data_IF_185624209421
#
_entry.id   IF_185624209421
#
_cell.length_a   1.000
_cell.length_b   1.000
_cell.length_c   1.000
_cell.angle_alpha   90.00
_cell.angle_beta   90.00
_cell.angle_gamma   90.00
#
_symmetry.space_group_name_H-M   'P 1'
#
loop_
_entity.id
_entity.type
_entity.pdbx_description
1 polymer ?
#
# COMPACT_ATOMS: atom_id res chain seq x y z
N UNK A 1 -22.82 1.39 -8.79
CA UNK A 1 -23.68 0.35 -8.26
C UNK A 1 -22.66 -0.89 -8.43
N UNK A 2 -22.69 -1.59 -7.09
CA UNK A 2 -21.31 -2.71 -7.14
C UNK A 2 -21.04 -3.45 -8.12
N UNK A 3 -19.69 -3.95 -8.29
CA UNK A 3 -19.73 -4.87 -9.92
C UNK A 3 -19.53 -6.10 -9.27
N UNK A 4 -20.30 -6.91 -10.21
CA UNK A 4 -19.86 -8.37 -9.41
C UNK A 4 -20.04 -9.00 -10.63
N UNK A 5 -18.42 -9.69 -10.93
CA UNK A 5 -18.32 -11.13 -11.81
C UNK A 5 -18.45 -12.15 -11.51
N UNK A 6 -19.44 -12.49 -12.13
CA UNK A 6 -19.74 -14.01 -11.60
C UNK A 6 -18.69 -15.32 -12.86
N UNK A 7 -18.66 -16.22 -12.26
CA UNK A 7 -17.48 -17.63 -12.77
C UNK A 7 -18.45 -18.52 -12.74
N UNK A 8 -19.29 -19.03 -14.08
CA UNK A 8 -19.87 -20.42 -13.67
C UNK A 8 -18.80 -21.55 -14.12
N UNK A 9 -20.03 -23.03 -13.59
CA UNK A 9 -19.12 -24.36 -13.71
C UNK A 9 -19.15 -24.79 -15.14
N UNK A 10 -17.89 -25.49 -15.54
CA UNK A 10 -17.41 -25.98 -16.84
C UNK A 10 -19.25 -26.18 -17.42
N UNK A 11 -19.54 -27.19 -17.54
CA UNK A 11 -20.66 -27.18 -18.29
C UNK A 11 -21.92 -26.32 -18.30
N UNK A 12 -21.72 -25.63 -17.65
CA UNK A 12 -22.61 -24.39 -17.60
C UNK A 12 -22.41 -22.68 -18.17
N UNK A 13 -23.18 -22.27 -18.81
CA UNK A 13 -22.89 -21.08 -19.81
C UNK A 13 -22.69 -19.44 -18.43
N UNK A 14 -22.92 -18.15 -19.49
CA UNK A 14 -23.32 -17.28 -18.30
C UNK A 14 -24.20 -17.21 -18.05
N UNK A 15 -25.36 -17.53 -18.84
CA UNK A 15 -26.97 -17.80 -18.10
C UNK A 15 -27.24 -18.71 -17.45
N UNK A 16 -26.51 -19.10 -16.58
CA UNK A 16 -26.65 -20.04 -16.04
C UNK A 16 -28.07 -20.32 -15.03
N UNK A 17 -28.44 -21.02 -13.78
CA UNK A 17 -29.17 -20.73 -12.65
C UNK A 17 -29.08 -20.14 -11.75
N UNK A 18 -27.63 -20.13 -11.25
CA UNK A 18 -26.90 -19.50 -10.71
C UNK A 18 -26.93 -17.95 -10.76
N UNK A 19 -26.63 -17.50 -12.20
CA UNK A 19 -26.24 -16.57 -12.61
C UNK A 19 -27.38 -15.38 -12.84
N UNK A 20 -28.61 -16.19 -13.39
CA UNK A 20 -29.90 -15.69 -13.60
C UNK A 20 -30.67 -15.28 -11.87
N UNK A 21 -30.73 -15.94 -11.04
CA UNK A 21 -30.36 -15.61 -9.76
C UNK A 21 -29.81 -14.72 -8.87
N UNK A 22 -28.78 -14.38 -9.24
CA UNK A 22 -27.97 -13.28 -8.93
C UNK A 22 -28.44 -12.47 -9.17
N UNK A 23 -28.46 -12.13 -10.68
CA UNK A 23 -28.76 -10.88 -11.65
C UNK A 23 -30.47 -10.24 -11.09
N UNK A 24 -31.18 -11.53 -10.92
CA UNK A 24 -32.29 -11.15 -10.56
C UNK A 24 -32.68 -10.39 -9.22
N UNK A 25 -32.16 -11.00 -7.78
CA UNK A 25 -32.30 -10.66 -6.52
C UNK A 25 -30.71 -9.47 -6.03
N UNK A 26 -30.03 -8.95 -7.62
CA UNK A 26 -29.06 -7.63 -6.99
C UNK A 26 -29.71 -7.00 -8.12
N UNK A 27 -31.09 -6.66 -8.49
CA UNK A 27 -31.19 -6.21 -9.82
C UNK A 27 -31.13 -4.64 -9.21
N UNK A 28 -31.38 -4.26 -8.46
CA UNK A 28 -30.64 -2.63 -8.12
C UNK A 28 -29.94 -2.51 -7.14
N UNK A 29 -29.08 -3.27 -6.41
CA UNK A 29 -27.81 -3.16 -5.87
C UNK A 29 -26.77 -3.00 -6.39
N UNK A 30 -26.36 -4.44 -7.03
CA UNK A 30 -25.36 -4.66 -7.92
C UNK A 30 -25.54 -4.78 -9.34
N UNK A 31 -24.36 -4.35 -10.43
CA UNK A 31 -24.68 -5.08 -11.47
C UNK A 31 -23.65 -6.40 -11.68
N UNK A 32 -24.50 -7.40 -12.20
CA UNK A 32 -24.27 -8.58 -12.55
C UNK A 32 -23.38 -9.03 -13.20
N UNK A 33 -22.14 -9.13 -13.97
CA UNK A 33 -21.88 -9.66 -15.11
C UNK A 33 -21.58 -11.17 -15.22
N UNK A 34 -21.64 -12.16 -16.27
CA UNK A 34 -21.62 -13.59 -16.29
C UNK A 34 -21.16 -13.71 -17.54
N UNK A 35 -20.07 -13.72 -18.20
CA UNK A 35 -19.26 -13.75 -19.66
C UNK A 35 -19.49 -15.84 -19.62
N UNK A 36 -19.71 -16.35 -20.96
CA UNK A 36 -18.97 -17.59 -21.41
C UNK A 36 -17.99 -17.55 -21.75
N UNK A 37 -17.61 -18.38 -19.82
CA UNK A 37 -16.29 -19.05 -20.52
C UNK A 37 -15.75 -19.72 -20.94
N UNK A 38 -14.74 -19.87 -21.77
CA UNK A 38 -14.04 -20.84 -22.75
C UNK A 38 -13.53 -22.23 -21.32
N UNK A 39 -13.70 -23.41 -22.52
CA UNK A 39 -13.48 -24.37 -21.48
C UNK A 39 -12.21 -25.27 -21.07
N UNK A 40 -11.49 -24.20 -22.33
CA UNK A 40 -9.80 -24.89 -21.95
C UNK A 40 -9.49 -23.12 -20.83
N UNK A 41 -8.72 -23.78 -20.10
CA UNK A 41 -8.29 -23.09 -18.38
C UNK A 41 -7.40 -21.62 -18.84
N UNK A 42 -6.63 -21.79 -19.62
CA UNK A 42 -5.74 -21.11 -20.01
C UNK A 42 -6.51 -19.79 -20.78
N UNK A 43 -7.36 -19.85 -21.65
CA UNK A 43 -8.04 -19.23 -22.36
C UNK A 43 -9.24 -18.22 -21.51
N UNK A 44 -9.50 -19.27 -20.43
CA UNK A 44 -10.80 -18.57 -19.14
C UNK A 44 -9.93 -17.91 -18.43
N UNK A 45 -8.53 -18.10 -18.06
CA UNK A 45 -8.06 -17.37 -17.08
C UNK A 45 -7.65 -15.86 -17.72
N UNK A 46 -7.43 -15.76 -18.81
CA UNK A 46 -7.07 -14.96 -19.92
C UNK A 46 -8.39 -14.04 -20.26
N UNK A 47 -9.48 -14.70 -20.51
CA UNK A 47 -10.66 -13.85 -20.89
C UNK A 47 -11.28 -13.09 -19.31
N UNK A 48 -11.01 -13.63 -18.03
CA UNK A 48 -11.65 -13.29 -16.81
C UNK A 48 -10.50 -11.84 -16.74
N UNK A 49 -9.40 -12.09 -16.89
CA UNK A 49 -8.41 -10.63 -16.67
C UNK A 49 -8.71 -9.33 -17.35
N UNK A 50 -8.59 -10.06 -18.33
CA UNK A 50 -9.21 -8.57 -19.36
C UNK A 50 -10.74 -8.33 -19.15
N UNK A 51 -11.63 -9.06 -18.51
CA UNK A 51 -12.78 -8.26 -18.38
C UNK A 51 -11.95 -7.53 -16.85
N UNK A 52 -11.44 -7.62 -15.60
CA UNK A 52 -11.07 -7.21 -14.84
C UNK A 52 -10.33 -5.98 -14.93
N UNK A 53 -9.59 -6.02 -15.88
CA UNK A 53 -8.54 -4.72 -16.19
C UNK A 53 -9.57 -4.09 -16.68
N UNK A 54 -10.82 -3.88 -17.63
CA UNK A 54 -11.54 -3.39 -18.23
C UNK A 54 -12.85 -2.92 -17.47
N UNK A 55 -13.39 -4.05 -16.63
CA UNK A 55 -14.62 -3.38 -16.19
C UNK A 55 -14.96 -3.30 -14.51
N UNK A 56 -13.35 -3.53 -13.29
CA UNK A 56 -12.70 -3.45 -12.42
C UNK A 56 -14.23 -3.98 -11.21
N UNK A 57 -14.25 -5.27 -11.34
CA UNK A 57 -14.86 -5.69 -10.18
C UNK A 57 -14.89 -5.40 -8.66
N UNK A 58 -16.01 -5.43 -7.85
CA UNK A 58 -15.70 -5.09 -6.86
C UNK A 58 -15.99 -6.54 -6.21
N UNK A 59 -16.23 -7.57 -6.89
CA UNK A 59 -16.12 -8.73 -6.13
C UNK A 59 -16.30 -10.02 -7.15
N UNK A 60 -15.39 -11.43 -7.05
CA UNK A 60 -15.66 -12.20 -8.23
C UNK A 60 -16.74 -12.96 -6.92
N UNK A 61 -17.60 -14.04 -7.60
CA UNK A 61 -18.46 -15.16 -7.49
C UNK A 61 -17.95 -16.00 -8.44
N UNK A 62 -17.23 -17.26 -7.84
CA UNK A 62 -17.37 -18.53 -8.73
C UNK A 62 -18.26 -19.53 -8.14
N UNK A 63 -18.14 -20.44 -9.04
CA UNK A 63 -18.89 -21.66 -9.21
C UNK A 63 -18.24 -23.15 -9.20
N UNK A 64 -17.97 -24.06 -9.07
CA UNK A 64 -17.04 -24.71 -9.14
C UNK A 64 -15.96 -24.76 -10.39
N UNK A 65 -15.59 -25.27 -11.21
CA UNK A 65 -14.67 -24.90 -12.51
C UNK A 65 -14.73 -23.15 -11.98
N UNK A 66 -15.32 -22.08 -12.50
CA UNK A 66 -15.24 -20.57 -12.45
C UNK A 66 -14.79 -20.04 -10.37
N UNK A 67 -15.03 -21.20 -10.02
CA UNK A 67 -14.06 -21.31 -8.52
C UNK A 67 -13.15 -21.43 -8.37
N UNK A 68 -12.80 -22.57 -9.13
CA UNK A 68 -11.44 -22.98 -9.83
C UNK A 68 -10.70 -21.82 -10.03
N UNK A 69 -11.02 -21.31 -11.30
CA UNK A 69 -10.48 -19.58 -11.76
C UNK A 69 -10.30 -19.14 -10.52
N UNK A 70 -11.34 -18.44 -10.33
CA UNK A 70 -11.76 -17.37 -9.66
C UNK A 70 -10.52 -17.46 -8.18
N UNK A 71 -10.28 -18.55 -7.60
CA UNK A 71 -9.00 -18.85 -6.76
C UNK A 71 -7.35 -18.18 -7.38
N UNK A 72 -7.35 -18.56 -8.49
CA UNK A 72 -5.92 -18.27 -9.00
C UNK A 72 -5.94 -16.63 -9.58
N UNK A 73 -6.84 -16.38 -9.98
CA UNK A 73 -6.89 -14.90 -10.03
C UNK A 73 -7.44 -13.73 -8.90
N UNK A 74 -7.52 -13.90 -8.09
CA UNK A 74 -8.23 -13.19 -6.64
C UNK A 74 -7.11 -11.59 -6.65
N UNK A 75 -5.55 -12.20 -6.45
CA UNK A 75 -4.81 -11.75 -6.39
C UNK A 75 -4.56 -10.31 -7.41
N UNK A 76 -4.80 -11.40 -8.76
CA UNK A 76 -4.44 -10.22 -9.41
C UNK A 76 -5.19 -9.44 -9.82
N UNK A 77 -6.62 -9.80 -9.90
CA UNK A 77 -7.87 -8.70 -9.55
C UNK A 77 -7.96 -7.67 -9.01
N UNK A 78 -7.65 -7.89 -7.32
CA UNK A 78 -7.38 -6.71 -6.71
C UNK A 78 -9.00 -6.74 -5.87
N UNK A 79 -9.65 -7.88 -5.71
CA UNK A 79 -11.53 -7.62 -4.93
C UNK A 79 -11.37 -9.14 -4.47
N UNK A 80 -12.08 -9.07 -3.16
CA UNK A 80 -12.49 -10.16 -2.66
C UNK A 80 -12.80 -11.44 -3.90
N UNK A 81 -13.19 -12.40 -2.98
CA UNK A 81 -14.00 -13.46 -4.24
C UNK A 81 -14.68 -14.20 -2.76
N UNK A 82 -16.19 -14.84 -3.18
CA UNK A 82 -16.74 -15.62 -2.82
C UNK A 82 -16.71 -17.41 -4.00
N UNK A 83 -16.59 -18.19 -3.11
CA UNK A 83 -16.19 -19.36 -3.80
C UNK A 83 -17.05 -20.31 -3.62
N UNK A 84 -17.92 -20.73 -4.47
CA UNK A 84 -18.62 -22.32 -4.20
C UNK A 84 -18.76 -23.58 -4.76
N UNK A 85 -18.24 -24.48 -3.79
CA UNK A 85 -17.57 -25.49 -3.90
C UNK A 85 -16.65 -25.86 -4.88
N UNK A 86 -15.38 -25.01 -4.75
CA UNK A 86 -14.44 -24.68 -5.48
C UNK A 86 -13.50 -26.35 -5.56
N UNK A 87 -13.51 -26.16 -7.38
CA UNK A 87 -13.24 -27.75 -7.44
C UNK A 87 -11.28 -27.80 -7.97
N UNK A 88 -10.80 -27.80 -6.95
CA UNK A 88 -9.26 -27.73 -7.13
C UNK A 88 -8.32 -28.80 -8.01
N UNK A 89 -9.13 -30.33 -8.15
CA UNK A 89 -9.15 -31.46 -8.97
C UNK A 89 -9.79 -31.16 -10.29
N UNK A 90 -9.93 -30.76 -11.16
CA UNK A 90 -10.72 -30.89 -12.15
C UNK A 90 -10.07 -31.53 -12.83
N UNK A 91 -8.75 -32.21 -13.18
CA UNK A 91 -8.00 -33.39 -14.39
C UNK A 91 -8.67 -34.47 -13.43
N UNK A 92 -8.55 -34.93 -12.17
CA UNK A 92 -8.93 -35.92 -11.89
C UNK A 92 -10.50 -36.00 -12.66
N UNK A 93 -10.97 -35.04 -11.97
CA UNK A 93 -13.03 -35.09 -12.47
C UNK A 93 -13.09 -35.06 -13.99
N UNK A 94 -12.20 -34.49 -15.07
CA UNK A 94 -12.06 -34.79 -16.72
C UNK A 94 -12.00 -35.96 -17.11
N UNK A 95 -10.69 -36.68 -16.37
CA UNK A 95 -9.90 -38.02 -16.66
C UNK A 95 -11.10 -39.00 -17.11
N UNK A 96 -12.17 -39.32 -16.25
CA UNK A 96 -13.25 -40.41 -16.64
C UNK A 96 -14.18 -39.73 -17.22
N UNK A 97 -14.52 -38.36 -17.63
CA UNK A 97 -15.28 -38.09 -18.82
C UNK A 97 -14.68 -37.50 -20.23
N UNK A 98 -14.27 -38.07 -21.00
CA UNK A 98 -13.27 -37.82 -22.56
C UNK A 98 -14.60 -38.15 -23.05
N UNK A 99 -14.56 -37.15 -24.32
CA UNK A 99 -15.11 -37.03 -24.76
C UNK A 99 -16.22 -36.06 -24.91
N UNK A 100 -17.48 -35.97 -25.87
CA UNK A 100 -18.30 -34.57 -26.22
C UNK A 100 -19.45 -34.71 -25.23
N UNK A 101 -19.62 -33.37 -24.56
CA UNK A 101 -20.09 -32.80 -23.20
C UNK A 101 -21.18 -31.98 -24.05
N UNK A 102 -22.52 -31.94 -23.83
CA UNK A 102 -23.58 -30.88 -23.76
C UNK A 102 -23.41 -29.98 -22.76
N UNK A 103 -23.35 -28.15 -23.15
CA UNK A 103 -23.45 -27.38 -22.09
C UNK A 103 -25.16 -27.17 -21.92
N UNK A 104 -25.66 -27.25 -20.36
CA UNK A 104 -26.33 -27.08 -20.08
C UNK A 104 -27.44 -26.20 -19.70
N UNK A 105 -27.06 -24.96 -20.23
CA UNK A 105 -27.56 -23.87 -20.56
C UNK A 105 -26.90 -22.67 -21.63
N UNK A 106 -27.90 -22.26 -22.22
CA UNK A 106 -27.25 -21.74 -23.98
C UNK A 106 -26.51 -20.33 -23.50
N UNK A 107 -25.41 -21.01 -24.61
CA UNK A 107 -24.70 -19.63 -24.80
C UNK A 107 -24.68 -18.74 -25.96
N UNK A 108 -24.30 -17.49 -25.50
CA UNK A 108 -24.16 -16.68 -26.90
C UNK A 108 -23.37 -16.41 -27.93
N UNK A 109 -22.78 -17.24 -27.86
CA UNK A 109 -21.73 -18.20 -29.20
C UNK A 109 -22.49 -18.70 -29.92
N UNK A 110 -24.32 -19.29 -29.36
CA UNK A 110 -24.60 -20.28 -30.31
C UNK A 110 -23.83 -22.25 -29.93
N UNK A 111 -22.50 -22.16 -29.28
CA UNK A 111 -22.05 -23.27 -29.19
C UNK A 111 -22.63 -24.03 -27.70
N UNK A 112 -23.48 -25.62 -28.35
CA UNK A 112 -23.85 -26.57 -27.53
C UNK A 112 -23.07 -27.58 -26.81
N UNK A 113 -22.01 -27.53 -27.45
CA UNK A 113 -21.07 -28.98 -26.71
C UNK A 113 -19.66 -28.38 -26.74
N UNK A 114 -19.05 -29.51 -26.05
CA UNK A 114 -17.46 -29.20 -25.91
C UNK A 114 -16.92 -30.41 -25.63
N UNK A 115 -15.68 -30.79 -26.37
CA UNK A 115 -15.01 -31.92 -26.40
C UNK A 115 -14.11 -32.20 -24.57
N UNK A 116 -14.09 -33.09 -24.23
CA UNK A 116 -13.11 -33.41 -23.24
C UNK A 116 -11.71 -33.95 -24.11
N UNK A 117 -10.56 -33.26 -24.05
CA UNK A 117 -10.00 -34.48 -25.10
C UNK A 117 -8.60 -34.89 -24.03
N UNK A 118 -7.66 -35.38 -24.00
CA UNK A 118 -6.23 -35.60 -22.95
C UNK A 118 -5.40 -34.55 -22.70
N UNK A 119 -5.63 -33.87 -23.93
CA UNK A 119 -4.94 -32.35 -23.62
C UNK A 119 -5.51 -31.80 -22.94
N UNK A 120 -6.89 -31.18 -23.06
CA UNK A 120 -7.27 -30.30 -22.08
C UNK A 120 -7.20 -30.99 -20.42
N UNK A 121 -7.15 -32.29 -20.51
CA UNK A 121 -6.77 -33.10 -18.73
C UNK A 121 -5.61 -32.41 -18.43
N UNK A 122 -4.33 -32.61 -19.53
CA UNK A 122 -3.29 -32.39 -19.47
C UNK A 122 -2.75 -30.82 -18.79
N UNK A 123 -3.62 -30.34 -19.63
CA UNK A 123 -3.67 -28.11 -19.32
C UNK A 123 -4.16 -27.90 -17.85
N UNK A 124 -5.21 -28.50 -17.71
CA UNK A 124 -6.03 -28.52 -16.03
C UNK A 124 -4.83 -29.24 -14.94
N UNK A 125 -3.97 -30.46 -15.28
CA UNK A 125 -3.31 -31.08 -14.98
C UNK A 125 -1.92 -29.79 -14.23
N UNK A 126 -1.40 -29.62 -15.51
CA UNK A 126 -0.65 -28.47 -15.36
C UNK A 126 -1.21 -27.22 -14.64
N UNK A 127 -1.77 -26.53 -14.58
CA UNK A 127 -2.33 -25.78 -13.68
C UNK A 127 -2.43 -26.02 -12.39
N UNK A 128 -3.25 -27.04 -11.98
CA UNK A 128 -3.24 -27.29 -11.10
C UNK A 128 -2.08 -27.50 -9.57
N UNK A 129 -0.65 -27.81 -10.68
CA UNK A 129 0.01 -27.58 -9.80
C UNK A 129 1.10 -26.10 -9.21
N UNK A 130 0.54 -24.87 -9.99
CA UNK A 130 0.65 -23.64 -9.48
C UNK A 130 -0.61 -23.03 -9.20
N UNK A 131 -1.51 -23.37 -9.19
CA UNK A 131 -3.13 -22.93 -8.69
C UNK A 131 -2.91 -22.11 -7.48
N UNK A 132 -1.90 -22.09 -6.94
CA UNK A 132 -1.82 -21.74 -5.63
C UNK A 132 -0.75 -20.53 -5.32
N UNK A 133 0.06 -19.92 -6.51
CA UNK A 133 1.04 -19.35 -7.01
C UNK A 133 0.92 -18.48 -6.40
N UNK A 134 -0.36 -17.16 -6.61
CA UNK A 134 -0.89 -16.33 -6.77
C UNK A 134 -1.06 -15.78 -4.92
N UNK A 135 -0.82 -17.05 -4.50
CA UNK A 135 -1.94 -16.95 -2.60
C UNK A 135 -0.97 -15.92 -2.13
N UNK A 136 -1.67 -15.48 -1.53
CA UNK A 136 -0.87 -13.90 -0.15
C UNK A 136 -2.13 -14.15 0.60
N UNK A 137 -0.99 -13.92 2.23
CA UNK A 137 -1.63 -14.12 2.86
C UNK A 137 -3.01 -12.81 3.70
N UNK A 138 -2.64 -11.51 2.55
CA UNK A 138 -3.83 -10.47 2.39
C UNK A 138 -4.81 -10.88 2.38
N UNK A 139 -5.43 -12.03 1.45
CA UNK A 139 -6.77 -12.39 1.30
C UNK A 139 -7.12 -13.52 1.92
N UNK A 140 -6.78 -13.59 2.92
CA UNK A 140 -6.71 -15.02 4.01
C UNK A 140 -8.44 -14.54 4.58
N UNK A 141 -8.88 -13.25 5.11
CA UNK A 141 -10.24 -12.79 4.89
C UNK A 141 -10.95 -12.73 4.22
N UNK A 142 -10.64 -12.30 3.26
CA UNK A 142 -11.37 -12.15 1.65
C UNK A 142 -11.90 -12.73 0.95
N UNK A 143 -11.64 -14.16 0.90
CA UNK A 143 -12.09 -15.14 0.21
C UNK A 143 -12.87 -15.69 1.24
N UNK A 144 -13.99 -15.73 0.85
CA UNK A 144 -15.05 -16.66 1.06
C UNK A 144 -15.61 -18.15 0.90
N UNK A 145 -15.22 -19.11 1.32
CA UNK A 145 -15.90 -21.13 0.55
C UNK A 145 -17.28 -21.32 1.47
N UNK A 146 -18.03 -21.79 0.03
CA UNK A 146 -18.96 -22.17 0.04
C UNK A 146 -19.18 -24.15 -0.12
N UNK A 147 -19.81 -24.78 0.89
CA UNK A 147 -20.27 -25.92 0.85
C UNK A 147 -21.32 -26.63 1.39
N UNK A 148 -22.01 -27.03 -0.01
CA UNK A 148 -23.01 -27.96 0.13
C UNK A 148 -23.06 -29.00 1.06
N UNK A 149 -23.66 -29.16 2.43
CA UNK A 149 -24.59 -30.28 2.78
C UNK A 149 -24.11 -31.61 2.71
N UNK A 150 -24.88 -31.58 1.22
CA UNK A 150 -25.02 -32.83 0.47
C UNK A 150 -23.65 -32.89 -1.06
N UNK A 151 -22.88 -31.75 -0.92
CA UNK A 151 -22.06 -32.02 -1.92
C UNK A 151 -20.90 -32.72 -1.94
N UNK A 152 -20.85 -34.32 -2.88
CA UNK A 152 -20.50 -35.53 -2.68
C UNK A 152 -19.20 -35.17 -4.19
N UNK A 153 -18.84 -34.44 -4.87
CA UNK A 153 -17.88 -33.62 -5.72
C UNK A 153 -17.13 -33.21 -4.94
N UNK A 154 -17.20 -31.97 -4.78
CA UNK A 154 -16.04 -31.30 -4.18
C UNK A 154 -15.49 -31.20 -3.14
N UNK A 155 -14.97 -32.26 -2.84
CA UNK A 155 -13.70 -32.71 -1.51
C UNK A 155 -12.63 -31.51 -1.65
N UNK A 156 -12.90 -30.51 -1.15
CA UNK A 156 -11.90 -29.59 -1.30
C UNK A 156 -11.78 -28.41 0.03
N UNK A 157 -12.86 -28.41 0.60
CA UNK A 157 -12.93 -28.05 2.41
C UNK A 157 -11.80 -27.61 3.18
N UNK A 158 -10.90 -29.13 3.13
CA UNK A 158 -9.74 -28.92 4.26
C UNK A 158 -8.77 -27.80 3.53
N UNK A 159 -8.30 -28.48 2.61
CA UNK A 159 -7.55 -27.44 1.62
C UNK A 159 -8.02 -26.43 1.45
N UNK A 160 -9.02 -25.67 1.59
CA UNK A 160 -9.61 -24.40 1.41
C UNK A 160 -9.44 -23.64 2.47
N UNK A 161 -9.38 -24.20 3.54
CA UNK A 161 -9.18 -24.24 5.18
C UNK A 161 -7.91 -23.86 5.50
N UNK A 162 -7.25 -24.27 5.00
CA UNK A 162 -6.01 -23.92 4.95
C UNK A 162 -5.09 -22.86 4.95
N UNK A 163 -5.82 -22.31 4.12
CA UNK A 163 -5.83 -21.01 2.83
C UNK A 163 -6.59 -20.31 3.26
N UNK A 164 -7.98 -19.74 3.70
CA UNK A 164 -8.90 -18.95 3.80
C UNK A 164 -9.42 -19.02 4.92
N UNK A 165 -9.83 -18.38 6.10
CA UNK A 165 -10.48 -18.07 6.81
C UNK A 165 -12.48 -18.50 7.08
N UNK A 166 -12.93 -18.50 6.17
CA UNK A 166 -14.27 -17.98 6.11
C UNK A 166 -14.88 -19.49 5.41
N UNK A 167 -15.13 -20.36 5.92
CA UNK A 167 -16.37 -21.13 5.03
C UNK A 167 -17.53 -21.26 5.49
N UNK A 168 -18.47 -21.25 4.42
CA UNK A 168 -20.12 -21.07 4.90
C UNK A 168 -20.70 -22.73 4.50
N UNK A 169 -21.62 -23.24 5.14
CA UNK A 169 -22.12 -24.61 5.05
C UNK A 169 -23.37 -23.96 4.55
N UNK A 170 -24.45 -24.74 3.77
CA UNK A 170 -25.58 -24.37 3.51
C UNK A 170 -26.42 -25.82 3.09
N UNK A 171 -27.52 -26.00 3.04
CA UNK A 171 -28.46 -27.19 3.20
C UNK A 171 -28.35 -26.83 1.08
N UNK A 172 -27.92 -28.28 0.62
CA UNK A 172 -28.04 -28.40 -0.90
C UNK A 172 -26.67 -29.15 -1.09
N UNK A 173 -26.60 -29.27 -2.63
CA UNK A 173 -26.03 -30.10 -3.09
C UNK A 173 -24.83 -29.17 -3.37
N UNK A 174 -24.12 -29.75 -4.39
CA UNK A 174 -22.80 -29.36 -5.49
C UNK A 174 -22.88 -28.24 -6.16
N UNK A 175 -24.02 -27.70 -7.10
CA UNK A 175 -24.38 -27.21 -7.54
C UNK A 175 -25.70 -26.07 -6.67
N UNK A 176 -25.42 -24.65 -6.56
CA UNK A 176 -26.71 -23.71 -6.02
C UNK A 176 -27.66 -23.62 -6.38
N UNK A 177 -28.82 -24.36 -5.58
CA UNK A 177 -30.03 -23.55 -5.97
C UNK A 177 -30.73 -22.33 -5.79
N UNK A 178 -31.43 -22.26 -7.18
CA UNK A 178 -31.86 -20.05 -7.11
C UNK A 178 -32.03 -19.98 -5.40
N UNK A 179 -33.20 -20.81 -4.97
CA UNK A 179 -33.07 -20.36 -3.11
C UNK A 179 -32.01 -20.61 -2.49
N UNK A 180 -31.20 -21.21 -2.82
CA UNK A 180 -29.87 -21.60 -2.08
C UNK A 180 -28.92 -19.75 -2.21
N UNK A 181 -28.86 -19.32 -3.37
CA UNK A 181 -28.88 -17.96 -3.71
C UNK A 181 -29.35 -17.43 -3.45
N UNK A 182 -30.36 -17.00 -3.07
CA UNK A 182 -30.91 -16.33 -2.64
C UNK A 182 -31.01 -16.12 -0.93
N UNK A 183 -31.22 -17.19 -0.28
CA UNK A 183 -31.37 -17.24 1.04
C UNK A 183 -29.72 -17.55 1.56
N UNK A 184 -28.42 -17.53 0.89
CA UNK A 184 -27.03 -17.36 1.74
C UNK A 184 -26.18 -17.12 0.60
N UNK A 185 -26.05 -17.00 -0.52
CA UNK A 185 -25.03 -16.49 -1.62
C UNK A 185 -25.35 -14.99 -1.27
N UNK A 186 -26.42 -14.23 -1.78
CA UNK A 186 -26.81 -12.78 -1.81
C UNK A 186 -26.37 -12.29 -0.65
N UNK A 187 -26.86 -12.71 0.95
CA UNK A 187 -26.67 -12.02 2.10
C UNK A 187 -24.74 -12.03 2.04
N UNK A 188 -23.98 -13.12 1.81
CA UNK A 188 -23.09 -12.71 1.56
C UNK A 188 -22.07 -11.99 0.56
N UNK A 189 -22.72 -11.83 -0.41
CA UNK A 189 -22.06 -11.05 -1.38
C UNK A 189 -22.57 -9.85 -0.71
N UNK A 190 -24.03 -9.41 -0.23
CA UNK A 190 -23.76 -7.66 0.27
C UNK A 190 -23.02 -7.60 1.20
N UNK A 191 -22.69 -8.60 2.23
CA UNK A 191 -21.62 -8.73 3.81
C UNK A 191 -20.14 -8.66 3.33
N UNK A 192 -19.72 -9.29 2.49
CA UNK A 192 -18.24 -9.19 2.15
C UNK A 192 -18.18 -7.73 1.09
N UNK A 193 -18.63 -7.01 0.26
CA UNK A 193 -18.70 -6.58 -0.35
C UNK A 193 -18.77 -4.95 0.65
N UNK A 194 -19.46 -4.60 1.72
CA UNK A 194 -19.32 -3.91 2.73
C UNK A 194 -17.92 -4.12 3.43
N UNK A 195 -17.87 -4.83 3.81
CA UNK A 195 -17.06 -5.62 4.80
C UNK A 195 -15.21 -5.09 4.02
N UNK A 196 -15.37 -5.57 2.79
CA UNK A 196 -14.31 -5.35 1.80
C UNK A 196 -14.46 -4.44 0.62
N UNK A 197 -14.63 -2.76 0.57
CA UNK A 197 -14.65 -2.43 -0.52
C UNK A 197 -13.44 -2.80 -1.32
N UNK A 198 -13.47 -2.39 -2.57
CA UNK A 198 -12.39 -2.35 -4.09
C UNK A 198 -11.73 -0.95 -3.67
N UNK A 199 -10.46 -1.23 -3.46
CA UNK A 199 -9.63 -0.16 -3.36
C UNK A 199 -9.12 0.78 -4.23
N UNK A 200 -8.77 2.07 -3.86
CA UNK A 200 -8.48 2.69 -4.87
C UNK A 200 -7.34 2.77 -5.33
N UNK A 201 -6.58 2.47 -4.16
CA UNK A 201 -5.26 2.14 -4.60
C UNK A 201 -4.48 0.72 -3.97
N UNK A 202 -3.77 0.20 -4.87
CA UNK A 202 -3.25 -1.28 -3.79
C UNK A 202 -1.28 -1.13 -3.57
N UNK A 203 -1.10 -1.55 -2.59
CA UNK A 203 -0.20 -1.44 -2.27
C UNK A 203 0.82 -3.13 -1.92
N UNK A 204 2.01 -2.74 -2.32
CA UNK A 204 3.02 -4.25 -1.76
C UNK A 204 4.39 -3.29 -1.48
N UNK A 205 4.26 -4.54 -0.58
CA UNK A 205 6.00 -4.86 0.09
C UNK A 205 6.57 -6.17 -0.82
N UNK A 206 7.87 -5.26 -1.74
CA UNK A 206 8.94 -6.78 -1.90
C UNK A 206 9.51 -7.24 -1.29
N UNK A 207 9.76 -8.11 -1.40
CA UNK A 207 10.27 -9.51 -0.67
C UNK A 207 11.93 -9.04 -0.21
N UNK A 208 12.48 -7.55 -0.36
CA UNK A 208 13.95 -6.79 -0.50
C UNK A 208 13.50 -6.00 0.71
N UNK A 209 12.23 -5.32 0.98
CA UNK A 209 11.62 -4.38 2.35
C UNK A 209 10.89 -3.46 1.32
N UNK A 210 11.16 -2.85 0.47
CA UNK A 210 10.88 -1.80 -0.47
C UNK A 210 9.34 -2.09 -0.65
N UNK A 211 8.46 -0.63 -0.69
CA UNK A 211 7.39 -0.50 -1.03
C UNK A 211 6.64 0.43 -2.24
N UNK A 212 5.80 -0.12 -2.74
CA UNK A 212 5.68 -0.13 -4.06
C UNK A 212 3.97 0.13 -4.35
N UNK A 213 3.51 1.18 -5.35
CA UNK A 213 1.89 1.29 -5.69
C UNK A 213 1.93 0.42 -6.88
N UNK A 214 0.90 0.01 -6.93
CA UNK A 214 0.40 -0.77 -8.58
C UNK A 214 -0.26 0.58 -8.97
N UNK A 215 0.00 0.80 -10.33
CA UNK A 215 -0.59 1.63 -11.15
C UNK A 215 -1.86 1.22 -12.34
N UNK A 216 -0.69 0.30 -12.78
CA UNK A 216 -2.17 -0.50 -13.90
C UNK A 216 -1.92 -2.03 -14.25
N UNK A 217 -2.50 -3.18 -14.75
CA UNK A 217 -2.21 -3.80 -15.58
C UNK A 217 -2.01 -3.17 -17.07
N UNK A 218 -1.02 -3.86 -17.82
CA UNK A 218 -0.88 -3.64 -19.38
C UNK A 218 -0.70 -4.61 -20.12
N UNK A 219 -0.06 -4.43 -21.83
CA UNK A 219 0.47 -5.41 -22.59
C UNK A 219 1.61 -5.00 -23.28
N UNK A 220 2.49 -6.24 -23.15
CA UNK A 220 3.24 -5.53 -24.32
C UNK A 220 2.72 -5.86 -25.81
N UNK A 221 2.91 -4.75 -26.08
CA UNK A 221 2.61 -4.02 -28.44
C UNK A 221 2.56 -5.38 -28.77
N UNK A 222 3.93 -5.86 -28.67
CA UNK A 222 4.64 -6.93 -29.85
C UNK A 222 3.72 -8.67 -29.48
N UNK A 223 4.39 -8.82 -28.22
CA UNK A 223 4.29 -10.35 -27.43
C UNK A 223 2.87 -10.12 -27.37
N UNK A 224 2.45 -9.38 -26.52
CA UNK A 224 1.00 -9.54 -25.94
C UNK A 224 1.17 -9.81 -24.57
N UNK A 225 2.22 -10.43 -24.17
CA UNK A 225 2.20 -10.62 -22.57
C UNK A 225 1.86 -9.80 -21.71
N UNK A 226 1.21 -9.87 -20.48
CA UNK A 226 0.68 -9.54 -19.64
C UNK A 226 1.65 -8.33 -18.70
N UNK A 227 2.02 -7.26 -18.49
CA UNK A 227 3.08 -6.66 -18.00
C UNK A 227 2.04 -5.62 -16.40
N UNK A 228 2.63 -5.57 -15.56
CA UNK A 228 2.23 -4.72 -14.42
C UNK A 228 3.31 -3.08 -14.51
N UNK A 229 2.68 -1.91 -14.39
CA UNK A 229 3.11 -0.64 -13.93
C UNK A 229 3.04 -0.36 -12.70
N UNK A 230 3.95 0.23 -12.08
CA UNK A 230 4.23 0.21 -10.37
C UNK A 230 5.42 1.39 -10.22
N UNK A 231 4.53 2.34 -8.88
CA UNK A 231 5.50 3.13 -9.01
C UNK A 231 6.40 3.01 -7.63
N UNK A 232 7.98 2.87 -7.42
CA UNK A 232 8.59 3.26 -6.18
C UNK A 232 8.15 4.24 -5.12
N UNK A 233 7.90 3.53 -4.32
CA UNK A 233 7.51 4.38 -2.85
C UNK A 233 8.80 5.05 -2.16
N UNK A 234 9.81 5.61 -2.65
CA UNK A 234 11.43 5.30 -2.50
C UNK A 234 12.21 6.16 -3.35
N UNK A 235 13.20 6.18 -3.06
CA UNK A 235 14.21 6.95 -3.87
C UNK A 235 13.50 8.03 -5.01
N UNK A 236 13.01 8.86 -5.00
CA UNK A 236 12.32 10.00 -6.13
C UNK A 236 11.46 9.08 -6.84
N UNK A 237 10.35 8.00 -6.18
CA UNK A 237 9.01 7.77 -6.82
C UNK A 237 9.29 7.28 -8.29
N UNK A 238 10.08 6.87 -8.47
CA UNK A 238 10.18 6.18 -9.82
C UNK A 238 9.12 4.93 -10.42
N UNK A 239 8.73 5.25 -12.12
CA UNK A 239 8.40 3.95 -12.12
C UNK A 239 8.97 2.74 -12.83
N UNK A 240 8.14 1.15 -12.24
CA UNK A 240 9.17 0.41 -12.85
C UNK A 240 8.02 -0.49 -13.81
N UNK A 241 7.83 -1.40 -14.74
CA UNK A 241 7.44 -2.47 -15.25
C UNK A 241 7.92 -3.57 -15.23
N UNK A 242 7.44 -5.02 -15.11
CA UNK A 242 7.91 -6.05 -15.10
C UNK A 242 6.87 -7.19 -15.98
N UNK A 243 6.77 -8.23 -15.98
CA UNK A 243 5.84 -9.48 -16.50
C UNK A 243 4.93 -9.39 -15.17
N UNK A 244 3.25 -9.37 -15.20
CA UNK A 244 2.45 -9.66 -14.54
C UNK A 244 3.04 -11.04 -13.65
N UNK A 245 3.26 -12.03 -14.00
CA UNK A 245 3.63 -13.01 -13.45
C UNK A 245 4.77 -13.06 -12.19
N UNK A 246 5.58 -12.96 -12.98
CA UNK A 246 7.16 -12.13 -12.08
C UNK A 246 6.49 -11.03 -10.99
N UNK A 247 5.62 -10.76 -11.35
CA UNK A 247 4.83 -9.74 -9.79
C UNK A 247 4.19 -10.09 -8.67
N UNK A 248 3.67 -11.27 -9.11
CA UNK A 248 2.73 -11.84 -8.33
C UNK A 248 2.83 -13.30 -7.99
N UNK A 249 3.91 -13.49 -8.51
CA UNK A 249 4.80 -15.04 -8.30
C UNK A 249 4.99 -15.07 -6.57
N UNK A 250 4.87 -16.38 -6.17
CA UNK A 250 6.00 -16.46 -5.15
C UNK A 250 7.87 -17.21 -5.28
N UNK A 251 8.41 -16.82 -4.64
CA UNK A 251 10.14 -17.13 -4.58
C UNK A 251 10.51 -17.90 -3.47
N UNK A 252 11.50 -18.94 -3.56
CA UNK A 252 12.06 -19.23 -2.16
C UNK A 252 13.72 -19.10 -2.15
N UNK A 253 13.46 -18.63 -0.39
CA UNK A 253 15.21 -18.43 -0.31
C UNK A 253 14.96 -18.88 1.27
N UNK A 254 16.16 -19.42 0.86
CA UNK A 254 16.95 -19.94 2.43
C UNK A 254 15.43 -21.56 3.02
N UNK A 255 15.07 -21.89 1.40
CA UNK A 255 13.84 -23.05 1.78
C UNK A 255 12.58 -22.34 2.73
N UNK A 256 12.35 -20.95 2.37
CA UNK A 256 11.02 -20.18 2.67
C UNK A 256 10.73 -20.04 1.61
N UNK A 257 9.26 -19.66 1.34
CA UNK A 257 8.64 -19.60 0.17
C UNK A 257 7.73 -18.78 0.70
N UNK A 258 7.63 -17.52 -0.04
CA UNK A 258 6.71 -16.18 -0.23
C UNK A 258 6.84 -14.91 -1.41
N UNK A 259 5.69 -14.51 -1.23
CA UNK A 259 5.16 -13.64 -2.52
C UNK A 259 7.03 -12.83 -2.65
N UNK A 260 7.16 -12.68 -4.01
CA UNK A 260 8.05 -11.73 -4.50
C UNK A 260 7.57 -9.99 -4.14
N UNK A 261 5.81 -10.02 -3.90
CA UNK A 261 5.65 -8.67 -3.92
C UNK A 261 4.11 -9.13 -2.70
N UNK A 262 4.34 -8.74 -1.68
CA UNK A 262 3.16 -8.88 -0.26
C UNK A 262 2.27 -7.92 -0.67
N UNK A 263 0.76 -8.23 -0.74
CA UNK A 263 -0.21 -7.25 -0.36
C UNK A 263 -0.40 -6.61 0.85
N UNK A 264 -0.73 -4.92 0.71
CA UNK A 264 -0.53 -4.59 2.32
C UNK A 264 -1.85 -3.90 2.27
N UNK A 265 -2.88 -3.88 3.62
CA UNK A 265 -3.89 -2.77 3.77
C UNK A 265 -3.38 -1.16 3.54
N UNK A 266 -2.57 -0.93 4.00
CA UNK A 266 -1.67 0.42 4.14
C UNK A 266 -0.61 0.25 4.50
N UNK A 267 0.56 1.32 4.26
CA UNK A 267 1.74 1.36 4.78
C UNK A 267 1.72 1.35 6.71
N UNK A 268 0.56 2.14 7.13
CA UNK A 268 0.49 1.91 8.37
C UNK A 268 0.28 0.77 9.39
N UNK A 269 -0.10 -0.63 8.10
CA UNK A 269 -1.09 -1.71 8.80
C UNK A 269 0.38 -3.12 8.46
N UNK A 270 1.50 -2.44 8.29
CA UNK A 270 2.37 -3.36 7.72
C UNK A 270 3.58 -3.75 9.13
N UNK A 271 2.87 -2.97 10.19
CA UNK A 271 3.40 -3.27 11.89
C UNK A 271 5.06 -2.57 11.44
N UNK A 272 5.40 -1.45 10.92
CA UNK A 272 5.65 0.04 11.22
C UNK A 272 5.33 0.65 12.08
N UNK A 273 5.68 1.35 13.41
CA UNK A 273 5.00 2.29 14.03
C UNK A 273 5.22 4.21 12.90
N UNK A 274 3.91 4.30 12.75
CA UNK A 274 3.86 5.40 12.07
C UNK A 274 4.88 6.68 12.87
N UNK A 275 5.75 7.25 12.11
CA UNK A 275 6.86 7.73 12.42
C UNK A 275 5.89 9.33 12.98
N UNK A 276 6.03 9.23 14.25
CA UNK A 276 5.33 10.63 14.28
C UNK A 276 6.45 11.58 14.98
N UNK A 277 6.43 12.95 14.43
CA UNK A 277 7.58 13.30 14.44
C UNK A 277 7.19 15.05 15.36
N UNK A 278 8.19 15.32 16.18
CA UNK A 278 7.71 16.65 16.88
C UNK A 278 8.48 17.88 16.32
N UNK A 279 7.79 18.80 16.23
CA UNK A 279 9.11 19.82 15.40
C UNK A 279 9.07 20.77 16.75
N UNK A 280 10.45 21.11 17.03
CA UNK A 280 10.93 21.91 17.85
C UNK A 280 11.33 23.81 16.95
N UNK A 281 10.54 25.07 17.58
CA UNK A 281 10.48 25.94 16.61
C UNK A 281 10.51 27.20 17.83
N UNK A 282 11.55 28.43 18.01
CA UNK A 282 11.39 29.77 18.51
C UNK A 282 10.68 31.00 18.12
N UNK A 283 10.05 30.63 16.56
CA UNK A 283 10.05 32.30 15.79
C UNK A 283 9.12 31.73 14.61
N UNK A 284 9.13 32.35 13.42
CA UNK A 284 8.29 32.48 12.28
C UNK A 284 7.60 31.20 11.96
N UNK A 285 8.45 30.01 11.90
CA UNK A 285 7.88 28.57 11.98
C UNK A 285 7.44 28.38 10.46
N UNK A 286 8.15 28.75 9.54
CA UNK A 286 8.42 28.60 7.85
C UNK A 286 8.62 27.67 7.40
N UNK A 287 9.40 27.18 7.71
CA UNK A 287 10.30 25.53 7.87
C UNK A 287 9.08 24.60 8.29
N UNK A 288 8.53 25.02 9.87
CA UNK A 288 7.68 23.95 10.65
C UNK A 288 6.43 23.71 9.17
N UNK A 289 6.09 25.03 9.24
CA UNK A 289 4.85 24.82 8.09
C UNK A 289 5.50 24.08 7.10
N UNK A 290 6.23 23.96 6.47
CA UNK A 290 6.30 23.63 4.75
C UNK A 290 6.69 22.03 5.13
N UNK A 291 7.18 21.59 6.47
CA UNK A 291 7.40 19.98 6.60
C UNK A 291 5.89 19.41 6.93
N UNK A 292 4.76 20.22 7.27
CA UNK A 292 3.69 19.87 7.94
C UNK A 292 2.67 20.13 6.50
N UNK A 293 3.00 20.29 5.59
CA UNK A 293 1.96 20.55 4.54
C UNK A 293 3.44 19.16 3.39
N UNK A 294 4.24 19.36 3.66
CA UNK A 294 5.04 18.47 2.95
C UNK A 294 4.46 17.01 3.35
N UNK A 295 4.68 16.46 4.57
CA UNK A 295 3.80 14.98 5.23
C UNK A 295 2.58 14.68 4.79
N UNK A 296 1.81 16.11 5.07
CA UNK A 296 0.06 15.87 4.32
C UNK A 296 0.10 15.42 3.10
N UNK A 297 0.61 15.94 2.04
CA UNK A 297 0.10 16.30 0.73
C UNK A 297 1.20 14.53 0.26
N UNK A 298 1.99 14.03 1.22
CA UNK A 298 2.28 12.81 0.71
C UNK A 298 1.69 11.50 1.53
N UNK A 299 1.69 10.37 1.16
CA UNK A 299 0.86 9.99 0.74
C UNK A 299 2.02 8.19 1.74
N UNK A 300 2.33 8.50 2.87
CA UNK A 300 3.51 7.88 3.90
C UNK A 300 2.83 7.27 5.24
N UNK A 301 3.40 6.83 5.96
CA UNK A 301 3.20 6.90 7.09
C UNK A 301 4.20 7.39 8.38
N UNK A 302 4.01 8.97 7.90
CA UNK A 302 4.61 9.52 9.00
C UNK A 302 3.78 10.70 8.88
N UNK A 303 3.97 11.43 10.09
CA UNK A 303 3.26 13.08 10.52
C UNK A 303 3.79 13.41 11.70
N UNK A 304 3.51 15.13 11.07
CA UNK A 304 3.91 16.20 12.14
C UNK A 304 2.85 15.96 13.36
N UNK A 305 3.18 15.26 14.24
CA UNK A 305 2.07 15.29 15.73
C UNK A 305 2.96 16.32 16.48
N UNK A 306 3.07 16.73 16.66
CA UNK A 306 3.46 18.15 17.48
C UNK A 306 4.26 19.43 16.88
N UNK A 307 3.72 20.82 17.27
CA UNK A 307 4.58 21.42 17.60
C UNK A 307 4.91 21.98 18.92
N UNK A 308 6.39 22.19 19.04
CA UNK A 308 6.96 22.58 20.58
C UNK A 308 7.43 23.59 19.87
N UNK A 309 7.29 24.79 21.00
CA UNK A 309 7.84 26.42 20.92
C UNK A 309 7.89 27.01 22.68
N UNK A 310 9.19 27.27 22.66
CA UNK A 310 9.18 27.49 23.39
C UNK A 310 8.96 29.10 23.87
N UNK A 311 8.39 29.87 23.23
CA UNK A 311 7.59 31.18 23.41
C UNK A 311 6.39 31.08 23.28
N UNK A 312 5.20 31.41 23.99
CA UNK A 312 4.14 31.87 23.66
C UNK A 312 3.92 32.86 22.31
N UNK A 313 4.27 33.58 22.12
CA UNK A 313 4.10 34.18 20.97
C UNK A 313 4.88 34.12 19.41
N UNK A 314 5.15 33.10 19.38
CA UNK A 314 6.00 32.19 18.48
C UNK A 314 4.93 32.35 17.15
N UNK A 315 5.09 32.64 16.20
CA UNK A 315 3.97 32.31 14.92
C UNK A 315 3.94 31.06 14.16
N UNK A 316 4.46 30.31 14.44
CA UNK A 316 4.79 28.70 14.71
C UNK A 316 3.48 28.02 15.05
N UNK A 317 2.64 28.91 16.45
CA UNK A 317 2.00 28.02 16.94
C UNK A 317 0.49 28.64 16.07
N UNK A 318 0.50 29.68 15.42
CA UNK A 318 -0.58 29.77 14.71
C UNK A 318 -0.71 29.35 13.40
N UNK A 319 0.78 29.00 13.03
CA UNK A 319 0.14 28.34 11.56
C UNK A 319 0.26 26.73 11.78
N UNK A 320 0.75 26.33 12.73
CA UNK A 320 0.37 24.67 13.31
C UNK A 320 -1.29 24.83 13.43
N UNK A 321 -2.00 25.76 14.04
CA UNK A 321 -3.38 25.32 14.31
C UNK A 321 -3.91 25.47 13.21
N UNK A 322 -3.50 26.38 12.42
CA UNK A 322 -4.10 26.59 10.33
C UNK A 322 -3.88 25.49 10.01
N UNK A 323 -3.30 24.89 10.31
CA UNK A 323 -2.81 23.15 9.93
C UNK A 323 -3.20 21.94 10.58
N UNK A 324 -3.98 22.23 11.66
CA UNK A 324 -4.75 21.34 12.54
C UNK A 324 -3.54 20.49 13.17
N UNK A 325 -2.63 21.02 13.22
CA UNK A 325 -1.44 20.28 14.13
C UNK A 325 -1.61 20.47 15.87
N UNK A 326 -1.22 19.67 16.86
CA UNK A 326 -1.48 20.15 17.86
C UNK A 326 -0.15 20.92 18.24
N UNK A 327 -0.05 21.75 19.33
CA UNK A 327 1.14 22.32 19.94
C UNK A 327 1.13 22.58 21.27
N UNK A 328 2.49 22.50 21.92
CA UNK A 328 2.83 22.86 23.02
C UNK A 328 3.45 23.87 23.35
N UNK A 329 3.26 25.01 24.28
CA UNK A 329 3.95 25.88 24.82
C UNK A 329 5.24 25.12 25.91
N UNK A 330 6.06 25.21 25.73
CA UNK A 330 7.51 24.85 27.17
C UNK A 330 8.52 26.09 27.67
N UNK A 331 8.31 26.32 28.42
CA UNK A 331 9.52 27.37 28.80
C UNK A 331 11.01 26.84 28.84
N UNK A 332 12.02 27.35 28.79
CA UNK A 332 13.05 26.23 28.99
C UNK A 332 13.59 25.83 30.22
N UNK A 333 12.68 26.25 31.43
CA UNK A 333 12.64 25.42 32.57
C UNK A 333 12.25 24.09 32.67
N UNK A 334 10.97 24.28 32.36
CA UNK A 334 10.05 22.76 31.48
C UNK A 334 10.78 21.83 30.74
N UNK A 335 11.40 22.74 29.28
CA UNK A 335 12.28 22.02 28.43
C UNK A 335 13.28 21.31 29.13
N UNK A 336 13.86 21.30 30.16
CA UNK A 336 14.92 21.36 30.97
C UNK A 336 14.63 19.94 32.30
N UNK A 337 12.89 20.21 32.26
CA UNK A 337 13.21 19.40 33.41
C UNK A 337 12.41 18.08 32.45
N UNK A 338 13.04 16.60 32.59
CA UNK A 338 12.26 15.62 31.93
C UNK A 338 10.46 15.26 32.13
N UNK A 339 10.30 15.44 33.89
CA UNK A 339 9.03 15.09 34.00
C UNK A 339 8.07 16.32 33.81
N UNK A 340 8.49 17.10 32.81
CA UNK A 340 7.36 17.98 32.02
C UNK A 340 7.29 17.57 30.56
N UNK A 341 9.07 17.64 29.80
CA UNK A 341 8.52 17.25 28.88
C UNK A 341 8.85 15.96 28.40
N UNK A 342 8.90 14.83 28.47
CA UNK A 342 8.95 13.75 28.18
C UNK A 342 7.34 13.03 28.01
N UNK A 343 6.17 13.34 29.62
CA UNK A 343 4.92 13.26 29.06
C UNK A 343 4.40 13.66 28.25
N UNK A 344 4.65 14.78 27.68
CA UNK A 344 4.31 15.43 26.11
C UNK A 344 4.84 14.71 25.16
N UNK A 345 5.86 14.25 24.80
CA UNK A 345 6.02 13.85 23.60
C UNK A 345 5.54 12.10 24.26
N UNK A 346 5.31 11.22 24.62
CA UNK A 346 4.83 10.22 24.91
C UNK A 346 3.01 10.24 24.40
N UNK A 347 2.68 11.43 25.07
CA UNK A 347 0.96 11.41 24.80
C UNK A 347 0.88 11.67 23.15
N UNK A 348 1.88 12.44 22.73
CA UNK A 348 1.36 12.39 20.98
C UNK A 348 2.34 11.19 20.55
N UNK A 349 2.98 10.32 21.16
CA UNK A 349 3.49 9.32 20.08
C UNK A 349 4.57 9.38 19.42
N UNK A 350 5.74 10.22 20.05
CA UNK A 350 6.48 11.21 18.99
C UNK A 350 7.97 9.90 19.10
N UNK A 351 8.29 10.03 17.94
CA UNK A 351 9.63 9.05 17.42
C UNK A 351 10.82 9.67 17.64
N UNK A 352 10.87 10.60 16.74
CA UNK A 352 11.71 11.76 16.25
C UNK A 352 12.01 13.14 16.61
N UNK A 353 12.58 14.09 16.71
CA UNK A 353 12.49 15.55 16.98
C UNK A 353 13.20 16.18 15.84
N UNK A 354 13.04 17.59 15.50
CA UNK A 354 13.05 18.06 13.87
C UNK A 354 12.99 19.52 14.35
N UNK A 355 14.63 20.09 14.64
CA UNK A 355 14.66 21.54 14.95
C UNK A 355 14.59 22.11 13.54
N UNK A 356 13.97 22.90 13.43
CA UNK A 356 13.02 24.06 12.90
C UNK A 356 13.21 25.63 13.05
N UNK A 357 14.50 26.15 13.50
CA UNK A 357 14.76 27.51 13.56
C UNK A 357 14.09 27.51 15.46
N UNK A 358 15.13 26.57 16.26
CA UNK A 358 14.88 26.01 17.49
C UNK A 358 16.53 26.90 18.55
N UNK A 359 15.87 27.99 19.35
CA UNK A 359 16.77 28.50 19.71
C UNK A 359 17.51 28.44 21.14
N UNK A 360 17.09 27.38 21.56
CA UNK A 360 17.55 26.35 22.99
C UNK A 360 18.40 25.24 22.98
N UNK A 361 19.64 24.97 23.82
CA UNK A 361 20.36 23.61 23.33
C UNK A 361 19.02 22.63 24.09
N UNK A 362 19.07 21.76 23.36
CA UNK A 362 18.65 20.21 23.41
C UNK A 362 19.29 19.75 24.27
N UNK A 363 18.80 19.41 25.76
CA UNK A 363 18.77 18.81 26.87
C UNK A 363 19.46 17.28 26.28
N UNK A 364 20.31 16.79 27.28
CA UNK A 364 21.23 15.98 27.05
C UNK A 364 20.38 14.58 27.36
N UNK A 365 19.26 14.37 28.11
CA UNK A 365 18.47 13.59 28.46
C UNK A 365 17.77 13.28 27.22
N UNK A 366 17.30 14.41 26.70
CA UNK A 366 16.23 14.00 25.74
C UNK A 366 17.39 13.51 24.18
N UNK A 367 18.69 13.79 24.05
CA UNK A 367 19.46 13.47 23.01
C UNK A 367 19.73 11.66 23.64
N UNK A 368 19.57 11.39 24.89
CA UNK A 368 19.92 9.91 25.33
C UNK A 368 18.42 9.35 25.11
N UNK A 369 17.33 10.16 24.92
CA UNK A 369 15.93 9.36 25.10
C UNK A 369 15.59 9.16 23.69
N UNK A 370 15.80 10.04 22.58
CA UNK A 370 16.37 9.64 21.04
C UNK A 370 17.36 9.60 20.20
N UNK A 371 18.31 8.75 20.26
CA UNK A 371 19.47 8.36 19.70
C UNK A 371 18.92 8.55 18.62
N UNK A 372 19.97 9.06 17.85
CA UNK A 372 19.66 9.28 15.97
C UNK A 372 18.97 9.66 15.45
N UNK A 373 17.87 10.23 16.57
CA UNK A 373 16.32 10.56 16.29
C UNK A 373 15.47 11.90 16.47
N UNK A 374 16.98 13.16 16.38
CA UNK A 374 16.91 14.49 16.48
C UNK A 374 17.74 14.90 15.43
N UNK A 375 17.03 15.88 14.44
CA UNK A 375 18.02 16.05 13.44
C UNK A 375 17.76 17.93 13.80
N UNK A 376 18.80 18.87 13.37
CA UNK A 376 18.85 20.29 12.44
C UNK A 376 19.12 20.21 11.27
N UNK A 377 18.52 21.56 11.28
CA UNK A 377 19.10 22.42 9.91
C UNK A 377 19.61 23.34 10.50
N UNK A 378 21.14 23.82 9.97
CA UNK A 378 21.24 25.05 10.08
C UNK A 378 21.64 25.95 9.02
N UNK A 379 21.48 27.19 8.61
CA UNK A 379 21.15 27.86 7.45
C UNK A 379 23.14 27.87 6.63
N UNK A 380 24.03 27.22 7.46
CA UNK A 380 25.14 27.29 6.96
C UNK A 380 25.63 25.90 6.29
N UNK A 381 26.86 25.96 5.58
CA UNK A 381 27.87 24.76 5.33
C UNK A 381 28.62 24.67 6.38
N UNK A 382 28.48 23.65 7.51
CA UNK A 382 28.85 23.30 8.45
C UNK A 382 29.99 22.81 8.49
N UNK A 383 31.54 22.48 9.13
CA UNK A 383 31.38 23.34 10.59
C UNK A 383 31.81 24.81 10.47
N UNK A 384 31.13 25.76 9.17
CA UNK A 384 31.62 27.21 9.37
C UNK A 384 30.13 27.83 9.44
N UNK A 385 31.01 29.06 10.28
CA UNK A 385 29.38 29.61 10.58
C UNK A 385 28.50 29.14 11.59
N UNK A 386 29.18 28.43 12.44
CA UNK A 386 27.96 27.50 13.23
C UNK A 386 28.42 27.73 14.42
N UNK A 387 27.86 26.89 15.51
CA UNK A 387 28.16 27.42 16.96
C UNK A 387 27.29 28.35 17.26
N UNK A 388 27.56 29.04 19.04
CA UNK A 388 26.70 29.72 19.79
C UNK A 388 27.36 31.31 19.18
N UNK A 389 25.79 31.80 18.97
CA UNK A 389 25.49 33.44 18.31
C UNK A 389 25.59 33.16 16.67
N UNK A 390 25.46 31.97 16.42
CA UNK A 390 25.09 31.48 14.55
C UNK A 390 23.79 31.24 14.23
N UNK A 391 22.70 32.13 14.49
CA UNK A 391 21.37 31.66 14.09
C UNK A 391 20.47 32.82 13.43
N UNK A 392 19.29 31.95 12.75
CA UNK A 392 19.08 33.14 11.77
C UNK A 392 19.95 34.23 11.21
N UNK A 393 19.30 35.83 11.08
CA UNK A 393 19.90 36.80 9.93
C UNK A 393 21.65 36.96 10.45
N UNK A 394 22.04 36.65 11.70
CA UNK A 394 23.56 36.54 12.44
C UNK A 394 24.71 35.50 11.18
N UNK A 395 23.89 34.72 10.63
CA UNK A 395 24.96 33.51 10.17
C UNK A 395 24.80 34.56 8.38
N UNK A 396 23.89 34.65 7.90
CA UNK A 396 23.64 35.28 6.75
C UNK A 396 24.84 36.70 6.71
N UNK A 397 24.50 37.54 7.72
CA UNK A 397 25.17 38.31 8.15
C UNK A 397 26.84 38.54 8.10
N UNK A 398 27.01 36.91 8.90
CA UNK A 398 28.54 36.73 8.69
C UNK A 398 29.18 36.02 7.25
N UNK A 399 28.08 35.50 6.95
CA UNK A 399 28.81 34.81 5.39
C UNK A 399 29.04 36.07 4.48
N UNK A 400 28.17 36.88 4.28
CA UNK A 400 28.42 38.17 3.74
C UNK A 400 30.17 38.87 4.37
N UNK A 401 29.88 39.41 5.25
CA UNK A 401 30.96 40.21 6.18
C UNK A 401 32.21 39.65 5.96
N UNK A 402 32.47 37.83 5.59
CA UNK A 402 33.33 37.12 5.57
C UNK A 402 33.68 37.35 3.96
N UNK A 403 32.65 37.30 3.32
CA UNK A 403 33.06 38.04 1.62
C UNK A 403 33.26 36.06 0.75
N UNK A 404 31.90 35.38 1.28
CA UNK A 404 32.07 34.33 0.83
C UNK A 404 31.35 33.82 -0.46
N UNK A 405 31.90 33.23 -1.66
CA UNK A 405 31.24 33.12 -2.57
C UNK A 405 30.37 31.69 -2.86
N UNK A 406 30.11 31.23 -1.13
CA UNK A 406 29.36 30.00 -1.75
C UNK A 406 28.57 29.58 -0.08
N UNK A 407 27.08 29.28 0.36
CA UNK A 407 26.98 29.25 1.31
C UNK A 407 25.85 27.84 1.56
N UNK A 408 24.93 27.73 2.18
CA UNK A 408 24.02 26.87 2.29
C UNK A 408 23.22 25.93 3.37
N UNK A 409 22.92 24.96 3.38
CA UNK A 409 22.77 24.75 4.33
C UNK A 409 22.76 23.72 5.21
N UNK A 410 23.04 22.70 6.12
CA UNK A 410 23.40 21.58 6.73
C UNK A 410 22.07 21.33 7.42
N UNK A 411 21.56 19.77 7.02
CA UNK A 411 21.09 19.07 8.12
C UNK A 411 22.15 17.91 8.68
N UNK A 412 22.03 17.94 9.94
CA UNK A 412 23.06 16.78 10.81
C UNK A 412 21.82 16.39 11.63
N UNK A 413 22.69 15.04 12.44
CA UNK A 413 21.87 15.30 13.30
C UNK A 413 22.30 15.96 15.10
N UNK A 414 21.63 15.89 16.32
CA UNK A 414 22.04 16.55 17.39
C UNK A 414 22.73 15.63 18.44
N UNK A 415 23.94 16.19 18.76
CA UNK A 415 24.26 15.78 20.39
C UNK A 415 24.48 16.52 21.10
N UNK A 416 25.31 16.87 22.26
CA UNK A 416 25.66 17.30 22.94
C UNK A 416 26.51 18.11 22.21
N UNK A 417 27.03 18.93 21.77
CA UNK A 417 27.77 19.81 21.16
C UNK A 417 26.92 20.64 19.57
N UNK A 418 27.06 21.74 20.12
CA UNK A 418 26.52 22.86 18.64
C UNK A 418 26.77 22.76 17.86
N UNK A 419 26.22 22.43 17.00
CA UNK A 419 26.13 22.06 15.43
C UNK A 419 27.79 21.47 14.94
N UNK A 420 27.92 20.18 16.02
CA UNK A 420 29.22 19.23 15.54
C UNK A 420 28.31 17.66 15.63
N UNK A 421 27.06 17.60 15.36
CA UNK A 421 26.61 16.00 14.68
C UNK A 421 27.19 15.67 13.11
N UNK A 422 26.81 14.18 13.50
CA UNK A 422 27.06 13.69 11.87
C UNK A 422 26.15 14.90 10.87
N UNK A 423 26.77 14.60 10.12
CA UNK A 423 26.29 15.61 8.92
C UNK A 423 25.57 14.54 8.28
N UNK A 424 24.20 14.92 7.88
CA UNK A 424 23.33 14.12 7.23
C UNK A 424 23.08 14.29 5.61
N UNK A 425 22.80 15.50 5.04
CA UNK A 425 23.05 16.40 3.96
C UNK A 425 23.74 17.46 4.06
N UNK A 426 23.86 18.38 2.80
CA UNK A 426 24.19 19.34 2.86
C UNK A 426 23.94 19.80 1.70
N UNK A 427 23.42 21.18 1.16
CA UNK A 427 22.95 21.53 -0.09
C UNK A 427 23.75 23.14 0.03
N UNK A 428 23.88 23.47 -1.33
CA UNK A 428 25.24 24.75 -1.67
C UNK A 428 24.32 25.44 -2.41
N UNK A 429 24.80 27.05 -2.56
CA UNK A 429 24.16 27.51 -3.68
C UNK A 429 25.64 28.79 -3.52
N UNK A 430 25.82 29.36 -5.07
CA UNK A 430 26.93 30.49 -5.37
C UNK A 430 26.19 31.85 -4.63
N UNK A 431 27.13 32.93 -4.12
CA UNK A 431 27.00 34.12 -3.60
C UNK A 431 27.08 34.94 -4.98
N UNK A 432 26.61 35.40 -5.55
CA UNK A 432 27.03 36.74 -6.39
C UNK A 432 27.39 37.68 -5.60
N UNK A 433 28.66 38.66 -6.35
CA UNK A 433 29.36 39.88 -5.40
C UNK A 433 28.01 40.80 -5.15
N UNK A 434 27.98 41.17 -4.06
CA UNK A 434 27.05 42.64 -3.85
C UNK A 434 25.71 41.64 -3.05
N UNK A 435 25.73 40.83 -2.72
CA UNK A 435 24.30 40.21 -2.53
C UNK A 435 24.72 40.78 -1.09
N UNK A 436 22.96 41.14 -0.78
CA UNK A 436 23.04 41.86 0.78
C UNK A 436 23.03 40.10 1.51
N UNK A 437 22.68 40.28 3.29
CA UNK A 437 22.52 38.96 4.04
C UNK A 437 21.10 38.86 3.91
N UNK A 438 20.11 39.67 3.50
CA UNK A 438 18.46 39.34 2.91
C UNK A 438 18.52 38.63 1.97
N UNK A 439 19.35 38.75 0.55
CA UNK A 439 18.96 38.39 -0.18
C UNK A 439 19.72 36.59 -0.48
N UNK A 440 20.61 36.29 0.47
CA UNK A 440 21.22 35.43 1.05
C UNK A 440 20.29 34.44 1.68
N UNK A 441 19.79 35.31 2.98
CA UNK A 441 18.92 34.02 3.92
C UNK A 441 17.53 34.21 2.85
N UNK A 442 17.39 34.43 1.89
CA UNK A 442 15.83 34.19 0.56
C UNK A 442 16.30 32.92 0.24
N UNK A 443 17.85 33.38 -0.26
CA UNK A 443 18.29 31.81 -0.99
C UNK A 443 18.49 30.31 -0.25
N UNK A 444 18.93 30.67 0.79
CA UNK A 444 18.96 29.65 1.40
C UNK A 444 17.73 28.87 2.03
N UNK A 445 16.55 30.34 2.28
CA UNK A 445 15.54 29.36 2.73
C UNK A 445 15.02 28.57 1.81
N UNK A 446 14.86 28.71 0.41
CA UNK A 446 14.41 28.20 -1.06
C UNK A 446 14.80 26.91 -0.15
N UNK A 447 16.78 26.24 -0.12
CA UNK A 447 17.30 25.37 -0.22
C UNK A 447 16.50 24.84 1.14
N UNK A 448 16.30 25.38 2.23
CA UNK A 448 15.45 24.42 3.29
C UNK A 448 14.68 23.79 3.12
N UNK A 449 13.45 24.61 2.29
CA UNK A 449 12.31 24.22 2.00
C UNK A 449 12.50 23.08 0.91
N UNK A 450 13.04 23.17 0.01
CA UNK A 450 13.54 22.19 -0.73
C UNK A 450 13.83 20.65 -0.13
N UNK A 451 15.11 20.49 0.60
CA UNK A 451 15.44 19.67 1.23
C UNK A 451 15.50 19.08 2.57
N UNK A 452 14.61 20.26 3.37
CA UNK A 452 14.35 19.67 4.72
C UNK A 452 13.49 18.64 5.08
N UNK A 453 12.20 18.44 4.41
CA UNK A 453 10.74 17.54 4.40
C UNK A 453 11.96 16.45 3.56
N UNK A 454 12.31 16.46 2.81
CA UNK A 454 12.86 15.30 2.03
C UNK A 454 13.89 14.02 2.40
N UNK A 455 14.98 14.94 3.49
CA UNK A 455 15.98 14.72 4.34
C UNK A 455 15.30 14.05 5.37
N UNK A 456 14.40 14.56 6.05
CA UNK A 456 13.32 14.06 6.84
C UNK A 456 12.86 12.91 6.39
N UNK A 457 12.16 12.57 5.91
CA UNK A 457 11.59 11.80 5.10
C UNK A 457 12.68 10.70 5.00
N UNK A 458 13.75 10.30 4.13
CA UNK A 458 14.92 9.84 3.82
C UNK A 458 15.47 9.00 5.08
N UNK A 459 15.59 10.01 6.27
CA UNK A 459 16.00 9.71 7.20
C UNK A 459 15.41 9.13 8.58
N UNK A 460 14.20 9.33 8.46
CA UNK A 460 13.00 8.79 9.69
C UNK A 460 11.90 7.49 9.26
N UNK A 461 11.69 7.78 8.09
CA UNK A 461 10.54 6.91 7.28
C UNK A 461 11.26 5.82 6.43
N UNK A 462 12.36 6.55 5.45
CA UNK A 462 13.07 5.27 4.91
C UNK A 462 13.98 4.14 5.11
N UNK A 463 14.40 4.64 6.88
CA UNK A 463 16.14 4.29 7.19
C UNK A 463 16.20 2.48 7.59
N UNK A 464 15.07 2.00 7.41
CA UNK A 464 15.07 0.57 7.68
C UNK A 464 15.61 -0.08 6.24
N UNK A 465 16.77 0.13 5.91
CA UNK A 465 17.37 -1.06 4.71
C UNK A 465 18.74 -0.68 5.00
N UNK A 466 19.70 -0.89 6.25
CA UNK A 466 20.99 -1.21 5.99
C UNK A 466 20.91 -2.99 6.83
#
# INVERSE_FOLDING_TARGET
MKKILFLHGLNWSGSCPIARALQTELADIAEVVSPDLPVDPEEAIATILDICDRWQPDLLVGSSYGAFLGQQIVKIAGCPALLCSPMFRMADFLESRLGVHDFKSPRADGVTCYCVTAELVAKFREMEKHQFDCYDKFYYDRVWGFYGSRDTIADTRDKFSSLYSTVIKYDGEHTMSPDNVKTVLVPAVLKITETFPRREARYFRHFKGNYYRLVCHGRDSETLDRLVTYRALYGGYGFWVRPERMFFERITRDGKEFPRFAESQHLASAGVPSQKFAIFASGNGSNAENIIRFFRDHECDAEVALVVSNRRSAKVLERAAELNVPSAVMTRDELNDPDKVLPVMERYGITAIVLAGFLLPVPEFLIRRYPDRIINIHPALLPRFGGKGMYGMHVHEAVVAAGEKETGITIHYVNERYDEGKIICQAKIHIAPGCTPEEVAEMVHMLEYRHYPRVIMETFVHAAAE
#
